data_IF_375823895869
#
_entry.id   IF_375823895869
#
_cell.length_a   1.000
_cell.length_b   1.000
_cell.length_c   1.000
_cell.angle_alpha   90.00
_cell.angle_beta   90.00
_cell.angle_gamma   90.00
#
_symmetry.space_group_name_H-M   'P 1'
#
loop_
_entity.id
_entity.type
_entity.pdbx_description
1 polymer ?
#
# COMPACT_ATOMS: atom_id res chain seq x y z
N UNK A 1 -14.23 -43.55 45.74
CA UNK A 1 -14.87 -42.33 45.46
C UNK A 1 -14.62 -41.38 44.26
N UNK A 2 -15.79 -41.51 43.15
CA UNK A 2 -15.38 -40.58 41.75
C UNK A 2 -16.23 -39.12 42.12
N UNK A 3 -15.88 -38.35 41.40
CA UNK A 3 -16.55 -36.64 41.02
C UNK A 3 -15.10 -36.14 41.06
N UNK A 4 -15.06 -35.29 39.78
CA UNK A 4 -16.16 -34.55 38.75
C UNK A 4 -16.26 -34.70 37.29
N UNK A 5 -17.23 -35.02 36.88
CA UNK A 5 -17.48 -34.05 35.44
C UNK A 5 -17.71 -33.04 35.77
N UNK A 6 -17.31 -31.90 34.84
CA UNK A 6 -18.14 -30.87 34.02
C UNK A 6 -17.00 -29.80 33.06
N UNK A 7 -17.68 -29.94 31.94
CA UNK A 7 -17.78 -28.71 30.92
C UNK A 7 -16.54 -27.46 30.77
N UNK A 8 -15.83 -27.52 29.85
CA UNK A 8 -14.96 -26.33 29.08
C UNK A 8 -14.25 -26.65 28.32
N UNK A 9 -14.82 -26.76 26.51
CA UNK A 9 -14.30 -26.84 25.39
C UNK A 9 -13.78 -25.55 25.63
N UNK A 10 -12.89 -24.88 25.74
CA UNK A 10 -12.08 -23.68 25.63
C UNK A 10 -11.58 -23.35 24.10
N UNK A 11 -12.22 -23.27 23.44
CA UNK A 11 -11.97 -22.99 22.01
C UNK A 11 -11.18 -23.32 21.15
N UNK A 12 -10.13 -24.01 20.79
CA UNK A 12 -9.36 -24.10 19.09
C UNK A 12 -10.16 -23.00 18.74
N UNK A 13 -9.62 -21.98 18.50
CA UNK A 13 -9.67 -21.13 17.43
C UNK A 13 -7.81 -20.72 17.27
N UNK A 14 -7.50 -21.78 16.79
CA UNK A 14 -6.31 -21.06 15.92
C UNK A 14 -5.82 -19.92 15.89
N UNK A 15 -4.78 -19.30 16.60
CA UNK A 15 -3.86 -18.09 16.21
C UNK A 15 -2.49 -19.24 15.91
N UNK A 16 -2.83 -20.17 15.19
CA UNK A 16 -1.36 -20.16 14.17
C UNK A 16 -0.64 -18.99 13.69
N UNK A 17 0.02 -18.19 13.81
CA UNK A 17 0.94 -17.82 13.10
C UNK A 17 1.69 -18.40 12.74
N UNK A 18 1.43 -18.88 11.40
CA UNK A 18 2.85 -19.60 10.67
C UNK A 18 3.44 -18.66 10.18
N UNK A 19 4.82 -18.08 11.16
CA UNK A 19 5.94 -17.28 10.65
C UNK A 19 6.52 -18.55 10.06
N UNK A 20 6.38 -18.85 8.89
CA UNK A 20 7.08 -19.80 7.46
C UNK A 20 7.79 -18.62 6.64
N UNK A 21 8.96 -18.24 7.20
CA UNK A 21 10.44 -17.55 6.55
C UNK A 21 10.83 -18.11 5.32
N UNK A 22 10.67 -18.79 4.51
CA UNK A 22 11.01 -19.23 3.40
C UNK A 22 10.84 -18.84 1.88
N UNK A 23 10.82 -17.43 2.03
CA UNK A 23 10.59 -16.28 1.03
C UNK A 23 11.46 -15.55 0.43
N UNK A 24 12.88 -16.37 -0.28
CA UNK A 24 13.46 -15.23 -0.91
C UNK A 24 13.17 -14.70 -2.40
N UNK A 25 12.72 -13.54 -1.99
CA UNK A 25 13.09 -11.97 -2.65
C UNK A 25 12.37 -10.83 -2.31
N UNK A 26 12.62 -10.33 -1.55
CA UNK A 26 12.52 -8.66 -1.09
C UNK A 26 10.81 -8.53 -1.62
N UNK A 27 10.11 -8.31 -0.96
CA UNK A 27 8.97 -6.86 -0.61
C UNK A 27 8.02 -7.29 0.69
N UNK A 28 7.91 -8.42 1.10
CA UNK A 28 6.57 -8.87 2.00
C UNK A 28 6.77 -8.04 3.53
N UNK A 29 6.94 -6.28 3.52
CA UNK A 29 6.67 -5.11 4.21
C UNK A 29 5.26 -5.03 4.73
N UNK A 30 4.27 -5.19 3.94
CA UNK A 30 2.97 -4.50 4.05
C UNK A 30 1.85 -5.77 3.75
N UNK A 31 2.32 -6.73 4.38
CA UNK A 31 1.24 -8.19 4.40
C UNK A 31 1.05 -8.73 2.85
N UNK A 32 0.63 -10.05 2.73
CA UNK A 32 0.35 -10.95 1.27
C UNK A 32 -0.34 -10.43 0.40
N UNK A 33 -1.34 -9.26 1.37
CA UNK A 33 -1.95 -8.36 -0.01
C UNK A 33 -1.29 -7.19 -0.47
N UNK A 34 0.20 -7.08 0.05
CA UNK A 34 0.43 -6.03 -0.80
C UNK A 34 0.53 -6.15 -2.34
N UNK A 35 0.65 -7.07 -2.83
CA UNK A 35 0.61 -7.09 -4.39
C UNK A 35 -0.78 -7.75 -5.11
N UNK A 36 -1.04 -6.30 -6.00
CA UNK A 36 -1.90 -6.42 -7.10
C UNK A 36 -1.28 -5.77 -7.61
N UNK A 37 -0.67 -5.94 -8.91
CA UNK A 37 -0.02 -5.68 -9.88
C UNK A 37 -1.56 -6.22 -10.70
N UNK A 38 -2.41 -5.47 -10.78
CA UNK A 38 -3.49 -5.00 -11.69
C UNK A 38 -2.95 -4.05 -12.89
N UNK A 39 -2.39 -4.53 -13.56
CA UNK A 39 -2.15 -4.84 -14.86
C UNK A 39 -3.53 -4.27 -15.82
N UNK A 40 -4.07 -2.74 -15.39
CA UNK A 40 -5.45 -2.23 -15.95
C UNK A 40 -5.57 -2.20 -17.53
N UNK A 41 -6.57 -2.99 -18.13
CA UNK A 41 -6.67 -2.50 -19.77
C UNK A 41 -7.27 -1.29 -19.59
N UNK A 42 -6.58 -0.02 -19.56
CA UNK A 42 -7.09 0.84 -20.03
C UNK A 42 -7.13 0.82 -21.49
N UNK A 43 -8.56 1.27 -22.20
CA UNK A 43 -8.13 1.07 -23.53
C UNK A 43 -7.58 2.40 -24.41
N UNK A 44 -6.40 2.68 -23.22
CA UNK A 44 -5.75 3.94 -23.97
C UNK A 44 -4.35 3.30 -24.23
N UNK A 45 -3.65 3.99 -24.66
CA UNK A 45 -2.20 3.68 -25.21
C UNK A 45 -1.20 3.75 -24.63
N UNK A 46 -1.64 3.85 -22.93
CA UNK A 46 -0.56 4.26 -21.86
C UNK A 46 -1.24 2.96 -20.91
N UNK A 47 -0.33 2.29 -20.54
CA UNK A 47 -0.74 1.83 -19.24
C UNK A 47 -0.34 2.27 -17.68
N UNK A 48 -1.45 1.95 -17.14
CA UNK A 48 -0.90 2.55 -15.58
C UNK A 48 -0.44 1.40 -14.76
N UNK A 49 0.53 1.65 -13.96
CA UNK A 49 1.42 1.12 -13.22
C UNK A 49 1.70 1.74 -11.41
N UNK A 50 0.83 0.62 -10.92
CA UNK A 50 0.58 0.73 -9.32
C UNK A 50 1.71 0.60 -8.50
N UNK A 51 2.27 1.54 -7.90
CA UNK A 51 2.95 1.04 -7.13
C UNK A 51 2.48 1.03 -5.40
N UNK A 52 2.69 -0.17 -4.67
CA UNK A 52 2.06 -0.61 -3.59
C UNK A 52 2.69 0.37 -1.94
N UNK A 53 4.27 0.54 -2.52
CA UNK A 53 5.04 0.73 -1.15
C UNK A 53 5.31 1.95 -1.30
N UNK A 54 5.64 3.44 -0.89
CA UNK A 54 6.36 4.15 -0.68
C UNK A 54 7.33 4.67 0.34
N UNK A 55 8.35 5.42 0.57
CA UNK A 55 8.76 5.79 2.03
C UNK A 55 9.28 7.37 1.75
N UNK A 56 8.10 7.51 2.85
CA UNK A 56 7.88 8.97 2.99
C UNK A 56 8.78 9.66 4.08
N UNK A 57 10.34 9.68 3.53
CA UNK A 57 11.75 9.62 4.74
C UNK A 57 12.33 11.02 4.63
N UNK A 58 11.81 11.44 3.22
CA UNK A 58 12.49 12.84 2.92
C UNK A 58 13.55 12.77 2.38
N UNK A 59 13.94 11.54 1.78
CA UNK A 59 15.48 11.82 0.86
C UNK A 59 15.22 12.01 -0.78
N UNK A 60 14.07 12.81 -0.86
CA UNK A 60 13.66 12.72 -2.45
C UNK A 60 13.64 11.47 -3.23
N UNK A 61 13.89 10.44 -3.01
CA UNK A 61 13.59 9.30 -3.41
C UNK A 61 12.26 8.42 -2.85
N UNK A 62 10.97 7.82 -3.98
CA UNK A 62 9.81 7.51 -3.23
C UNK A 62 9.01 8.02 -1.99
N UNK A 63 9.45 9.28 -1.87
CA UNK A 63 8.40 9.74 -0.83
C UNK A 63 7.37 10.44 -0.90
N UNK A 64 6.26 9.59 -2.19
CA UNK A 64 5.35 10.06 -2.48
C UNK A 64 4.59 9.10 -3.25
N UNK A 65 2.78 8.32 -3.06
CA UNK A 65 2.87 7.54 -3.98
C UNK A 65 2.39 8.10 -5.25
N UNK A 66 3.27 7.38 -5.92
CA UNK A 66 2.90 7.91 -7.35
C UNK A 66 2.41 6.58 -7.89
N UNK A 67 1.61 6.52 -9.24
CA UNK A 67 0.85 6.25 -10.03
C UNK A 67 1.27 6.44 -11.70
N UNK A 68 2.25 5.79 -12.28
CA UNK A 68 3.02 5.68 -13.21
C UNK A 68 2.11 5.69 -14.49
N UNK A 69 2.25 6.61 -15.77
CA UNK A 69 1.23 6.59 -17.00
C UNK A 69 0.05 7.50 -16.39
N UNK A 70 -0.35 7.90 -15.50
CA UNK A 70 -1.98 8.64 -14.95
C UNK A 70 -1.72 9.85 -15.55
N UNK A 71 -0.26 10.58 -15.67
CA UNK A 71 -0.29 11.77 -16.42
C UNK A 71 -0.83 12.19 -17.52
N UNK A 72 -1.10 10.81 -18.41
CA UNK A 72 -1.84 10.75 -19.87
C UNK A 72 -3.08 10.49 -19.68
N UNK A 73 -4.36 10.85 -18.57
CA UNK A 73 -4.77 11.03 -18.00
C UNK A 73 -5.82 11.96 -17.17
N UNK A 74 -5.86 13.50 -17.76
CA UNK A 74 -5.79 14.40 -16.71
C UNK A 74 -7.36 14.41 -16.06
N UNK A 75 -8.22 13.35 -16.39
CA UNK A 75 -9.67 13.67 -15.81
C UNK A 75 -9.26 12.41 -14.54
N UNK A 76 -8.76 12.34 -14.05
CA UNK A 76 -8.65 11.53 -12.81
C UNK A 76 -8.54 12.11 -11.33
N UNK A 77 -9.24 11.41 -10.78
CA UNK A 77 -9.30 11.53 -9.05
C UNK A 77 -9.05 10.53 -8.31
N UNK A 78 -8.62 10.37 -6.89
CA UNK A 78 -7.85 9.56 -5.92
C UNK A 78 -8.37 10.40 -4.61
N UNK A 79 -9.04 9.65 -3.95
CA UNK A 79 -9.61 9.35 -2.57
C UNK A 79 -8.42 8.15 -1.52
N UNK A 80 -8.02 8.67 -0.80
CA UNK A 80 -7.12 8.03 0.02
C UNK A 80 -7.21 8.06 1.53
N UNK A 81 -7.72 6.37 1.90
CA UNK A 81 -8.32 6.52 3.22
C UNK A 81 -6.98 5.47 4.03
N UNK A 82 -6.86 6.79 5.42
CA UNK A 82 -6.61 5.87 6.55
C UNK A 82 -7.67 5.14 7.67
N UNK A 83 -7.61 3.47 7.56
CA UNK A 83 -8.45 3.14 7.98
C UNK A 83 -10.20 2.70 7.77
N UNK A 84 -9.86 3.26 6.57
CA UNK A 84 -11.73 3.66 6.03
C UNK A 84 -11.62 4.85 6.25
N UNK A 85 -10.99 6.14 7.36
CA UNK A 85 -11.20 7.50 7.18
C UNK A 85 -10.70 8.46 6.07
N UNK A 86 -11.56 9.17 5.33
CA UNK A 86 -10.76 9.75 4.00
C UNK A 86 -10.05 10.89 4.87
N UNK A 87 -8.58 10.64 4.29
CA UNK A 87 -7.49 11.53 4.45
C UNK A 87 -6.52 12.56 3.34
N UNK A 88 -6.77 12.15 2.62
CA UNK A 88 -6.78 12.20 1.23
C UNK A 88 -7.45 12.50 -0.11
N UNK A 89 -7.86 13.76 -0.79
CA UNK A 89 -8.85 13.57 -1.68
C UNK A 89 -8.12 14.90 -2.91
N UNK A 90 -8.18 14.66 -4.05
CA UNK A 90 -7.71 15.68 -5.03
C UNK A 90 -8.03 14.83 -6.24
N UNK A 91 -8.44 15.66 -7.11
CA UNK A 91 -8.08 15.86 -8.78
C UNK A 91 -7.04 15.96 -9.45
N UNK A 92 -7.16 15.55 -11.13
CA UNK A 92 -5.99 15.61 -11.38
C UNK A 92 -4.19 14.93 -10.80
N UNK A 93 -4.50 13.76 -10.04
CA UNK A 93 -3.84 13.32 -8.70
C UNK A 93 -1.87 13.23 -9.46
N UNK A 94 -1.77 13.36 -10.34
CA UNK A 94 -0.71 13.69 -11.13
C UNK A 94 0.00 14.93 -11.35
N UNK A 95 -0.66 15.88 -11.31
CA UNK A 95 0.11 17.77 -11.63
C UNK A 95 -0.49 18.46 -10.08
N UNK A 96 -1.57 18.15 -9.68
CA UNK A 96 -2.00 19.15 -8.38
C UNK A 96 -0.91 18.38 -7.05
N UNK A 97 -1.03 17.62 -6.43
CA UNK A 97 -0.78 16.91 -5.05
C UNK A 97 -0.66 15.47 -5.03
N UNK A 98 0.57 15.11 -4.56
CA UNK A 98 0.88 13.63 -4.54
C UNK A 98 0.35 13.56 -3.03
N UNK A 99 0.44 12.56 -2.60
CA UNK A 99 0.11 12.39 -0.88
C UNK A 99 1.70 11.79 -0.72
N UNK A 100 1.87 11.62 0.60
CA UNK A 100 3.08 11.43 1.17
C UNK A 100 3.95 12.25 1.71
N UNK A 101 3.77 13.83 0.93
CA UNK A 101 4.63 14.62 1.85
C UNK A 101 4.36 14.57 3.22
N UNK A 102 3.20 14.76 3.33
CA UNK A 102 2.48 14.81 5.04
C UNK A 102 2.58 14.09 5.97
N UNK A 103 3.38 13.29 5.55
CA UNK A 103 4.04 11.76 6.31
C UNK A 103 5.33 12.16 6.41
N UNK A 104 6.16 12.94 6.24
CA UNK A 104 7.39 13.51 6.24
C UNK A 104 7.96 13.53 8.05
N UNK A 105 6.89 14.66 8.23
CA UNK A 105 6.83 14.85 9.81
C UNK A 105 6.05 14.03 10.75
N UNK A 106 5.47 12.77 10.64
CA UNK A 106 4.72 11.75 11.45
C UNK A 106 5.70 11.25 11.95
N UNK A 107 5.64 10.59 12.98
CA UNK A 107 6.40 9.66 13.63
C UNK A 107 5.56 8.41 13.38
N UNK A 108 6.21 7.16 12.86
CA UNK A 108 5.94 6.07 12.38
C UNK A 108 6.35 4.76 12.04
N UNK A 109 6.69 3.96 12.12
CA UNK A 109 7.87 2.76 11.05
C UNK A 109 6.75 2.45 10.30
N UNK A 110 5.50 1.73 9.99
CA UNK A 110 4.51 1.47 8.77
C UNK A 110 3.19 2.27 8.79
N UNK A 111 3.06 2.45 7.95
CA UNK A 111 1.34 2.69 8.18
C UNK A 111 0.52 2.28 6.31
N UNK A 112 -0.63 1.27 6.39
CA UNK A 112 -1.00 0.97 5.37
C UNK A 112 -2.77 1.87 5.21
N UNK A 113 -2.60 1.88 3.86
CA UNK A 113 -4.00 2.88 3.74
C UNK A 113 -4.69 2.25 2.38
N UNK A 114 -6.13 2.62 1.84
CA UNK A 114 -6.68 2.27 0.55
C UNK A 114 -6.87 3.28 0.09
N UNK A 115 -6.90 3.10 -1.44
CA UNK A 115 -7.29 4.07 -2.29
C UNK A 115 -8.08 3.74 -3.21
N UNK A 116 -9.21 4.46 -3.46
CA UNK A 116 -10.39 4.96 -4.92
C UNK A 116 -9.47 5.72 -5.90
N UNK A 117 -9.55 4.95 -7.01
CA UNK A 117 -8.80 5.69 -8.51
C UNK A 117 -10.04 5.76 -9.10
N UNK A 118 -10.32 6.97 -9.66
CA UNK A 118 -11.56 6.95 -10.85
C UNK A 118 -10.59 7.99 -12.70
N UNK A 119 -10.89 7.36 -13.28
CA UNK A 119 -10.59 7.84 -14.42
C UNK A 119 -11.16 7.78 -15.33
N UNK A 120 -11.65 8.75 -15.99
CA UNK A 120 -12.46 9.06 -16.91
C UNK A 120 -11.85 8.99 -18.53
N UNK A 121 -11.83 8.94 -19.55
CA UNK A 121 -11.09 8.74 -20.80
C UNK A 121 -12.27 8.20 -21.87
N UNK A 122 -13.33 9.06 -21.57
CA UNK A 122 -14.79 8.68 -22.57
C UNK A 122 -15.23 7.70 -21.90
N UNK A 123 -14.99 6.68 -21.39
CA UNK A 123 -15.26 5.37 -20.13
C UNK A 123 -14.98 5.70 -18.73
N UNK A 124 -15.98 5.36 -18.05
CA UNK A 124 -15.39 5.32 -16.61
C UNK A 124 -14.56 4.23 -16.03
N UNK A 125 -13.60 4.21 -15.67
CA UNK A 125 -12.49 3.53 -15.23
C UNK A 125 -12.12 3.75 -13.82
N UNK A 126 -12.23 2.48 -12.96
CA UNK A 126 -12.09 2.69 -11.28
C UNK A 126 -11.27 1.50 -10.85
N UNK A 127 -10.24 1.68 -10.51
CA UNK A 127 -9.42 1.20 -9.48
C UNK A 127 -9.69 1.55 -7.89
N UNK A 128 -8.84 0.08 -7.02
CA UNK A 128 -8.93 0.67 -5.85
C UNK A 128 -7.93 -0.66 -5.17
N UNK A 129 -7.56 -0.14 -4.09
CA UNK A 129 -6.14 -0.81 -3.44
C UNK A 129 -5.73 -0.24 -2.34
N UNK A 130 -4.72 -1.07 -2.02
CA UNK A 130 -3.74 -1.02 -0.91
C UNK A 130 -2.55 -0.40 -0.88
N UNK A 131 -1.98 0.88 0.00
CA UNK A 131 -0.69 1.32 -0.47
C UNK A 131 -0.11 1.06 1.12
N UNK A 132 1.15 1.58 0.95
CA UNK A 132 2.24 1.31 2.21
C UNK A 132 2.98 2.36 2.69
N UNK A 133 3.00 2.88 3.93
CA UNK A 133 4.27 4.08 3.68
C UNK A 133 5.22 3.61 5.04
N UNK A 134 6.33 3.51 4.38
CA UNK A 134 7.49 2.46 5.44
C UNK A 134 8.47 3.93 5.65
N UNK A 135 8.78 4.33 6.81
CA UNK A 135 9.93 4.93 7.03
C UNK A 135 11.37 4.52 7.62
N UNK A 136 10.61 3.26 8.25
CA UNK A 136 12.23 2.78 8.91
C UNK A 136 13.34 3.63 9.90
N UNK A 137 12.89 3.89 11.33
CA UNK A 137 14.25 4.14 11.85
C UNK A 137 14.89 2.81 12.97
N UNK A 138 14.22 1.73 12.73
CA UNK A 138 14.91 0.67 13.32
C UNK A 138 15.51 -0.08 12.45
N UNK A 139 16.68 -0.72 12.98
CA UNK A 139 16.73 -2.61 12.49
C UNK A 139 16.27 -3.47 12.90
N UNK A 140 15.02 -3.80 11.81
CA UNK A 140 14.05 -4.82 11.58
C UNK A 140 14.92 -5.85 11.41
N UNK A 141 14.73 -6.47 12.49
CA UNK A 141 15.42 -7.88 12.36
C UNK A 141 14.34 -9.21 11.18
N UNK A 142 13.43 -8.58 10.78
CA UNK A 142 12.33 -9.11 9.72
C UNK A 142 12.76 -8.86 8.04
N UNK A 143 13.85 -8.56 7.46
CA UNK A 143 14.25 -8.40 6.29
C UNK A 143 13.61 -7.53 5.29
N UNK A 144 12.93 -6.61 6.05
CA UNK A 144 12.27 -5.25 5.41
C UNK A 144 13.93 -4.21 5.05
N UNK A 145 14.18 -4.07 4.07
CA UNK A 145 14.90 -2.98 3.29
C UNK A 145 14.24 -2.05 2.50
N UNK A 146 13.47 -1.37 3.00
CA UNK A 146 12.92 -0.62 2.33
C UNK A 146 13.46 0.18 1.54
N UNK A 147 14.95 0.65 1.53
CA UNK A 147 16.41 1.59 0.79
C UNK A 147 16.56 0.91 -0.70
N UNK A 148 15.80 -0.39 -0.62
CA UNK A 148 16.13 -1.03 -2.18
C UNK A 148 15.00 -1.14 -3.19
N UNK A 149 13.62 -0.55 -2.27
CA UNK A 149 12.85 -0.36 -3.72
C UNK A 149 12.97 0.79 -4.67
N UNK A 150 13.09 0.21 -5.72
CA UNK A 150 13.13 0.96 -7.34
C UNK A 150 12.38 2.15 -7.19
N UNK A 151 12.49 3.49 -7.62
CA UNK A 151 11.97 4.66 -7.52
C UNK A 151 11.31 4.48 -9.03
N UNK A 152 9.94 4.82 -8.60
CA UNK A 152 8.98 4.66 -10.23
C UNK A 152 8.85 5.72 -10.92
N UNK A 153 9.74 7.14 -10.50
CA UNK A 153 10.19 8.15 -11.31
C UNK A 153 11.06 8.18 -11.84
N UNK A 154 12.42 7.17 -11.54
CA UNK A 154 13.42 7.01 -12.60
C UNK A 154 13.24 6.26 -13.68
N UNK A 155 12.29 5.98 -14.14
CA UNK A 155 12.32 4.92 -15.31
C UNK A 155 12.44 6.02 -16.43
#
# INVERSE_FOLDING_TARGET
MYKLFLTGITCLFFLNCSDDDTDNNNLSCCGEDALSIETNNLSGDTELLFFNVFTPNGDGFNDQFVISGLGAYPNNSIKIFDRGVLIFETENYHLNQRFGLDLIDQSFDKKVFTYELLVDNGQLFKANGTICAIKSSGIDTDKCNAFNITDPLLE
#
